data_IF_016463819693
#
_entry.id   IF_016463819693
#
_cell.length_a   1.000
_cell.length_b   1.000
_cell.length_c   1.000
_cell.angle_alpha   90.00
_cell.angle_beta   90.00
_cell.angle_gamma   90.00
#
_symmetry.space_group_name_H-M   'P 1'
#
loop_
_entity.id
_entity.type
_entity.pdbx_description
1 polymer ?
#
# COMPACT_ATOMS: atom_id res chain seq x y z
N UNK A 1 7.94 1.45 -14.20
CA UNK A 1 7.76 0.72 -13.38
C UNK A 1 7.25 -0.31 -12.82
N UNK A 2 7.51 -1.54 -12.05
CA UNK A 2 6.71 -2.83 -11.19
C UNK A 2 5.44 -2.49 -11.15
N UNK A 3 5.49 -1.16 -9.95
CA UNK A 3 4.33 -0.90 -9.29
C UNK A 3 3.61 -0.15 -10.35
N UNK A 4 3.78 0.55 -11.26
CA UNK A 4 2.80 1.58 -12.26
C UNK A 4 2.10 0.28 -13.07
N UNK A 5 2.63 -0.65 -13.17
CA UNK A 5 2.36 -1.98 -14.52
C UNK A 5 1.21 -2.62 -13.29
N UNK A 6 1.23 -2.47 -11.95
CA UNK A 6 0.21 -3.69 -11.03
C UNK A 6 -0.94 -2.36 -11.16
N UNK A 7 -0.72 -0.76 -10.66
CA UNK A 7 -1.84 -0.07 -10.68
C UNK A 7 -2.40 -0.50 -12.03
N UNK A 8 -1.79 -0.09 -13.14
CA UNK A 8 -2.30 -0.17 -14.77
C UNK A 8 -3.53 -1.36 -14.36
N UNK A 9 -2.78 -2.36 -13.91
CA UNK A 9 -3.51 -3.78 -14.10
C UNK A 9 -4.88 -3.74 -12.72
N UNK A 10 -4.50 -3.10 -12.19
CA UNK A 10 -5.98 -3.14 -11.08
C UNK A 10 -6.54 -2.00 -11.28
N UNK A 11 -6.22 -1.09 -11.86
CA UNK A 11 -7.37 -0.15 -12.71
C UNK A 11 -8.07 -0.36 -14.01
N UNK A 12 -7.68 -1.54 -14.82
CA UNK A 12 -8.32 -1.83 -15.89
C UNK A 12 -9.43 -3.26 -14.60
N UNK A 13 -9.11 -3.87 -13.93
CA UNK A 13 -9.94 -4.68 -12.87
C UNK A 13 -11.13 -3.75 -12.73
N UNK A 14 -10.95 -2.97 -11.74
CA UNK A 14 -12.00 -1.91 -11.53
C UNK A 14 -12.74 -1.02 -12.58
N UNK A 15 -12.27 -1.24 -13.84
CA UNK A 15 -12.97 -0.86 -14.83
C UNK A 15 -14.13 -1.62 -15.59
N UNK A 16 -13.38 -3.34 -15.24
CA UNK A 16 -13.92 -4.20 -15.57
C UNK A 16 -15.05 -4.25 -14.72
N UNK A 17 -15.29 -4.39 -13.32
CA UNK A 17 -16.48 -4.47 -12.76
C UNK A 17 -17.51 -3.77 -12.90
N UNK A 18 -16.88 -2.16 -13.00
CA UNK A 18 -17.80 -1.53 -13.11
C UNK A 18 -18.83 -1.36 -14.27
N UNK A 19 -18.44 -2.01 -15.13
CA UNK A 19 -19.18 -2.52 -16.38
C UNK A 19 -19.70 -3.98 -16.54
N UNK A 20 -19.95 -4.26 -15.13
CA UNK A 20 -20.74 -5.56 -14.78
C UNK A 20 -21.65 -5.17 -14.20
N UNK A 21 -22.82 -5.96 -14.58
CA UNK A 21 -24.48 -6.19 -13.55
C UNK A 21 -23.77 -6.05 -12.30
N UNK A 22 -25.14 -5.46 -11.01
CA UNK A 22 -24.53 -5.71 -9.48
C UNK A 22 -25.03 -7.04 -8.99
N UNK A 23 -24.71 -8.02 -8.98
CA UNK A 23 -24.76 -9.12 -9.16
C UNK A 23 -23.93 -10.22 -8.28
N UNK A 24 -24.37 -11.09 -7.98
CA UNK A 24 -23.00 -12.41 -7.26
C UNK A 24 -22.07 -11.94 -7.99
N UNK A 25 -21.07 -11.93 -9.55
CA UNK A 25 -20.11 -12.35 -9.95
C UNK A 25 -19.22 -10.70 -9.64
N UNK A 26 -20.18 -9.30 -10.18
CA UNK A 26 -19.32 -8.24 -9.29
C UNK A 26 -19.14 -7.97 -8.07
N UNK A 27 -19.99 -9.23 -7.01
CA UNK A 27 -19.18 -9.07 -5.43
C UNK A 27 -18.32 -9.84 -5.45
N UNK A 28 -18.26 -10.45 -6.12
CA UNK A 28 -16.91 -11.72 -5.87
C UNK A 28 -15.87 -10.99 -6.39
N UNK A 29 -16.24 -10.56 -7.39
CA UNK A 29 -14.89 -9.49 -8.75
C UNK A 29 -14.19 -8.26 -7.24
N UNK A 30 -14.95 -8.14 -6.61
CA UNK A 30 -14.93 -7.19 -5.54
C UNK A 30 -14.33 -7.70 -4.31
N UNK A 31 -14.67 -8.48 -3.86
CA UNK A 31 -13.48 -9.73 -2.82
C UNK A 31 -12.14 -9.29 -3.75
N UNK A 32 -12.00 -10.17 -4.81
CA UNK A 32 -10.89 -9.87 -5.58
C UNK A 32 -9.81 -9.02 -5.18
N UNK A 33 -10.81 -7.93 -5.99
CA UNK A 33 -10.30 -6.14 -5.84
C UNK A 33 -9.76 -5.73 -4.67
N UNK A 34 -10.78 -6.50 -3.17
CA UNK A 34 -10.16 -5.94 -2.07
C UNK A 34 -8.90 -6.72 -1.90
N UNK A 35 -8.44 -8.16 -2.00
CA UNK A 35 -7.30 -8.21 -1.95
C UNK A 35 -6.12 -7.87 -2.60
N UNK A 36 -6.14 -7.90 -4.15
CA UNK A 36 -5.49 -6.67 -4.90
C UNK A 36 -4.81 -5.44 -4.49
N UNK A 37 -5.84 -4.97 -3.81
CA UNK A 37 -5.61 -3.59 -3.63
C UNK A 37 -4.42 -3.45 -1.88
N UNK A 38 -4.92 -4.57 -1.16
CA UNK A 38 -4.17 -4.86 -0.20
C UNK A 38 -2.67 -5.19 -0.29
N UNK A 39 -2.88 -6.19 -1.43
CA UNK A 39 -1.20 -6.64 -1.76
C UNK A 39 -0.70 -5.30 -2.77
N UNK A 40 -1.39 -4.39 -3.12
CA UNK A 40 -0.43 -3.32 -3.99
C UNK A 40 -0.04 -2.55 -3.27
N UNK A 41 -0.76 -1.80 -2.24
CA UNK A 41 0.44 -1.02 -0.70
C UNK A 41 1.43 -1.76 -0.43
N UNK A 42 1.14 -3.17 -0.21
CA UNK A 42 2.31 -3.63 0.41
C UNK A 42 3.47 -3.99 -0.31
N UNK A 43 3.38 -3.93 -1.92
CA UNK A 43 4.20 -4.12 -2.82
C UNK A 43 5.21 -2.56 -3.31
N UNK A 44 4.22 -1.41 -2.84
CA UNK A 44 4.37 -0.15 -3.00
C UNK A 44 5.57 0.08 -2.08
N UNK A 45 5.12 -0.03 -0.53
CA UNK A 45 6.01 0.53 0.13
C UNK A 45 7.46 -0.58 0.36
N UNK A 46 7.22 -1.78 -0.01
CA UNK A 46 8.69 -2.55 -0.58
C UNK A 46 9.58 -2.51 -1.28
N UNK A 47 8.87 -1.96 -2.37
CA UNK A 47 9.56 -1.25 -3.85
C UNK A 47 10.12 -0.20 -3.31
N UNK A 48 9.48 1.00 -2.54
CA UNK A 48 10.22 2.55 -1.92
C UNK A 48 11.58 2.21 -1.28
N UNK A 49 11.11 0.86 0.13
CA UNK A 49 12.50 0.78 1.12
C UNK A 49 13.49 -0.05 0.43
N UNK A 50 13.25 -0.56 -0.40
CA UNK A 50 14.65 -0.90 -0.94
C UNK A 50 15.35 -0.81 -1.87
N UNK A 51 14.50 0.43 -2.76
CA UNK A 51 15.24 1.29 -3.38
C UNK A 51 15.62 2.69 -2.81
N UNK A 52 15.50 3.03 -1.59
CA UNK A 52 15.87 3.61 -0.73
C UNK A 52 17.18 2.95 -0.11
N UNK A 53 17.53 1.91 0.53
CA UNK A 53 18.22 1.08 0.97
C UNK A 53 19.91 0.98 0.22
N UNK A 54 19.08 0.24 -1.06
CA UNK A 54 20.08 -0.20 -2.19
C UNK A 54 21.02 1.30 -2.37
N UNK A 55 20.37 2.42 -2.41
CA UNK A 55 20.66 3.97 -2.32
C UNK A 55 21.39 4.75 -2.07
N UNK A 56 20.96 4.48 -0.14
CA UNK A 56 21.98 4.88 0.75
C UNK A 56 22.94 4.26 1.68
N UNK A 57 22.63 3.02 1.57
CA UNK A 57 23.81 2.06 2.43
C UNK A 57 24.92 1.18 1.77
N UNK A 58 25.38 0.41 2.63
CA UNK A 58 26.41 -0.46 1.67
C UNK A 58 25.59 -1.78 1.31
N UNK A 59 26.15 -2.58 0.53
CA UNK A 59 25.39 -3.98 0.29
C UNK A 59 25.05 -4.69 1.03
N UNK A 60 25.39 -4.87 2.08
CA UNK A 60 25.68 -5.84 3.31
C UNK A 60 24.23 -5.27 4.00
N UNK A 61 24.21 -4.09 4.53
CA UNK A 61 22.90 -3.61 5.08
C UNK A 61 21.37 -3.53 4.49
N UNK A 62 22.12 -2.74 2.79
CA UNK A 62 20.89 -2.64 1.72
C UNK A 62 20.17 -4.27 1.37
N UNK A 63 20.82 -5.47 1.88
CA UNK A 63 20.67 -6.99 1.32
C UNK A 63 19.61 -7.34 3.03
N UNK A 64 20.43 -7.17 3.98
CA UNK A 64 19.23 -7.06 5.42
C UNK A 64 18.26 -6.30 5.06
N UNK A 65 17.87 -5.31 4.93
CA UNK A 65 16.72 -4.47 5.07
C UNK A 65 16.10 -5.19 4.00
N UNK A 66 16.46 -5.12 3.06
CA UNK A 66 15.46 -6.08 1.69
C UNK A 66 15.25 -7.34 2.51
N UNK A 67 15.66 -8.65 2.84
CA UNK A 67 15.14 -9.31 4.23
C UNK A 67 13.85 -9.31 4.88
N UNK A 68 14.46 -8.29 5.49
CA UNK A 68 13.06 -7.44 6.53
C UNK A 68 11.93 -7.07 5.57
N UNK A 69 12.25 -6.71 4.46
CA UNK A 69 11.57 -6.28 3.57
C UNK A 69 10.16 -6.77 2.97
N UNK A 70 11.13 -8.14 2.54
CA UNK A 70 10.45 -9.07 1.87
C UNK A 70 9.53 -9.68 3.07
N UNK A 71 9.38 -9.44 4.00
CA UNK A 71 8.20 -10.12 5.45
C UNK A 71 7.51 -9.43 5.64
N UNK A 72 7.43 -7.80 5.03
CA UNK A 72 6.31 -6.95 5.20
C UNK A 72 5.05 -7.93 4.56
N UNK A 73 4.17 -8.07 5.72
CA UNK A 73 3.04 -8.55 5.07
C UNK A 73 1.26 -7.91 6.07
N UNK A 74 0.57 -7.68 5.52
CA UNK A 74 -0.94 -7.25 6.55
C UNK A 74 -0.45 -6.12 7.20
N UNK A 75 -0.42 -5.16 6.55
CA UNK A 75 0.38 -3.58 6.49
C UNK A 75 -1.34 -2.39 6.65
N UNK A 76 -1.93 -2.77 7.99
CA UNK A 76 -2.66 -1.84 8.52
C UNK A 76 -2.06 -0.40 8.70
N UNK A 77 -2.33 0.62 8.92
CA UNK A 77 -1.88 2.41 9.24
C UNK A 77 -1.45 1.85 9.80
N UNK A 78 -1.38 1.84 11.28
CA UNK A 78 -0.36 1.66 12.37
C UNK A 78 1.00 1.02 12.03
N UNK A 79 0.54 -0.22 11.53
CA UNK A 79 1.83 -0.85 11.39
C UNK A 79 2.92 -0.09 10.32
N UNK A 80 1.90 0.45 9.26
CA UNK A 80 3.00 1.42 8.28
C UNK A 80 3.45 2.71 9.48
N UNK A 81 2.92 3.44 9.72
CA UNK A 81 3.28 4.26 10.92
C UNK A 81 4.61 3.86 11.26
N UNK A 82 4.57 2.74 12.30
CA UNK A 82 5.41 2.09 13.24
C UNK A 82 7.03 1.76 12.13
N UNK A 83 6.52 1.01 10.98
CA UNK A 83 7.34 0.92 9.79
C UNK A 83 8.06 1.97 9.83
N UNK A 84 7.52 3.22 9.30
CA UNK A 84 7.99 4.25 8.94
C UNK A 84 8.81 5.04 10.04
N UNK A 85 8.67 4.91 11.22
CA UNK A 85 9.26 5.83 12.45
C UNK A 85 10.46 4.71 12.97
N UNK A 86 10.16 3.18 12.33
CA UNK A 86 11.10 2.57 11.94
C UNK A 86 12.74 2.75 11.36
N UNK A 87 12.51 3.36 10.19
CA UNK A 87 13.63 4.23 9.31
C UNK A 87 14.00 5.37 9.79
N UNK A 88 12.78 6.54 10.16
CA UNK A 88 13.14 7.99 10.63
C UNK A 88 11.62 8.59 11.23
N UNK A 89 11.92 9.47 12.47
CA UNK A 89 10.78 10.15 13.09
C UNK A 89 10.24 11.03 12.03
N UNK A 90 10.81 11.79 10.76
CA UNK A 90 10.57 12.57 10.37
C UNK A 90 9.51 12.05 9.27
N UNK A 91 10.29 10.70 8.75
CA UNK A 91 9.08 9.97 8.08
C UNK A 91 7.63 9.63 8.44
N UNK A 92 7.40 9.29 9.80
CA UNK A 92 6.59 9.06 10.57
C UNK A 92 5.65 10.51 10.46
N UNK A 93 6.19 11.58 11.00
CA UNK A 93 5.71 12.82 11.03
C UNK A 93 4.86 13.61 10.05
N UNK A 94 6.06 13.48 8.82
CA UNK A 94 5.30 13.78 7.65
C UNK A 94 4.08 12.52 7.13
N UNK A 95 4.11 11.67 7.13
CA UNK A 95 3.29 10.76 6.92
C UNK A 95 2.28 10.75 7.42
N UNK A 96 1.82 10.82 8.63
CA UNK A 96 0.50 11.46 9.47
C UNK A 96 0.48 12.66 9.15
N UNK A 97 1.14 13.52 9.20
CA UNK A 97 0.67 15.27 8.74
C UNK A 97 0.09 15.66 7.16
N UNK A 98 0.26 14.51 6.76
CA UNK A 98 0.11 14.23 5.21
C UNK A 98 -0.93 13.53 4.39
N UNK A 99 -1.86 12.86 5.33
CA UNK A 99 -2.41 11.63 4.60
C UNK A 99 -4.23 12.40 5.63
N UNK A 100 -5.14 11.37 5.08
CA UNK A 100 -6.28 12.09 5.62
C UNK A 100 -6.99 10.72 6.50
N UNK A 101 -7.67 11.18 6.99
CA UNK A 101 -8.15 10.11 8.15
C UNK A 101 -9.10 9.17 7.55
N UNK A 102 -9.84 9.04 6.61
CA UNK A 102 -10.52 8.93 5.52
C UNK A 102 -9.53 7.94 4.68
N UNK A 103 -8.40 8.27 3.86
CA UNK A 103 -7.16 7.15 3.75
C UNK A 103 -6.68 6.27 4.71
N UNK A 104 -6.56 6.76 5.82
CA UNK A 104 -6.29 5.52 6.82
C UNK A 104 -7.05 4.38 7.28
N UNK A 105 -7.99 5.04 7.52
CA UNK A 105 -9.65 4.32 7.59
C UNK A 105 -9.55 3.05 6.31
N UNK A 106 -9.34 4.09 5.61
CA UNK A 106 -9.66 2.78 3.97
C UNK A 106 -8.37 1.35 3.97
N UNK A 107 -7.54 2.01 4.25
CA UNK A 107 -6.40 1.09 4.52
C UNK A 107 -6.25 0.09 5.85
N UNK A 108 -7.33 0.44 6.68
CA UNK A 108 -7.39 -0.35 7.88
C UNK A 108 -8.43 -1.48 7.21
N UNK A 109 -9.57 -0.89 6.76
CA UNK A 109 -10.70 -1.42 6.41
C UNK A 109 -10.17 -2.19 5.39
N UNK A 110 -9.45 -2.34 4.30
CA UNK A 110 -9.15 -3.02 3.23
C UNK A 110 -8.18 -3.93 3.45
N UNK A 111 -7.08 -3.94 4.83
CA UNK A 111 -5.95 -5.20 5.34
C UNK A 111 -7.22 -6.09 6.14
N UNK A 112 -7.94 -5.13 7.24
CA UNK A 112 -9.10 -5.81 7.98
C UNK A 112 -10.29 -7.08 6.39
N UNK A 113 -10.64 -6.76 5.55
CA UNK A 113 -11.18 -7.02 4.92
C UNK A 113 -10.74 -8.31 4.01
N UNK A 114 -9.13 -8.25 3.76
CA UNK A 114 -8.30 -8.87 3.01
C UNK A 114 -8.38 -10.30 3.84
N UNK A 115 -7.69 -9.88 5.50
CA UNK A 115 -7.61 -10.88 6.37
C UNK A 115 -8.95 -11.80 6.53
N UNK A 116 -9.86 -11.47 6.60
CA UNK A 116 -11.34 -11.90 6.76
C UNK A 116 -11.56 -13.03 5.67
N UNK A 117 -11.01 -12.71 4.45
CA UNK A 117 -11.45 -13.37 2.85
C UNK A 117 -10.32 -14.74 2.90
N UNK A 118 -9.06 -14.15 3.65
CA UNK A 118 -7.56 -14.81 3.79
C UNK A 118 -8.38 -15.75 4.50
N UNK A 119 -8.94 -15.95 5.60
CA UNK A 119 -9.80 -16.77 6.65
C UNK A 119 -10.98 -17.51 6.25
N UNK A 120 -11.09 -17.11 5.04
CA UNK A 120 -12.87 -17.85 4.61
C UNK A 120 -13.73 -17.55 5.47
N UNK A 121 -13.93 -16.28 6.00
CA UNK A 121 -14.90 -15.74 7.15
C UNK A 121 -15.92 -14.73 5.77
N UNK A 122 -17.13 -14.84 5.47
CA UNK A 122 -17.41 -14.10 4.83
C UNK A 122 -17.45 -12.46 5.67
N UNK A 123 -17.20 -11.47 4.65
CA UNK A 123 -16.69 -10.22 5.16
C UNK A 123 -17.91 -9.35 5.92
N UNK A 124 -18.74 -9.98 5.28
CA UNK A 124 -20.38 -9.19 5.27
C UNK A 124 -20.14 -7.56 4.30
N UNK A 125 -21.26 -7.10 3.54
CA UNK A 125 -20.97 -5.80 2.51
C UNK A 125 -19.81 -5.67 2.53
N UNK A 126 -19.49 -6.30 1.84
CA UNK A 126 -18.14 -6.07 0.40
C UNK A 126 -19.27 -5.53 -0.63
N UNK A 127 -18.96 -4.83 -1.49
CA UNK A 127 -19.80 -4.10 -2.61
C UNK A 127 -18.59 -3.61 -3.71
N UNK A 128 -18.82 -3.64 -5.01
CA UNK A 128 -17.58 -3.13 -5.63
C UNK A 128 -17.45 -1.39 -5.65
N UNK A 129 -18.65 -0.71 -5.34
CA UNK A 129 -18.49 0.94 -4.66
C UNK A 129 -17.08 1.05 -3.71
N UNK A 130 -18.00 -0.03 -2.60
CA UNK A 130 -17.37 0.38 -1.43
C UNK A 130 -15.76 0.50 -1.31
N UNK A 131 -14.88 -1.13 -2.03
CA UNK A 131 -14.32 -1.66 -2.68
C UNK A 131 -13.49 -0.38 -3.30
N UNK A 132 -14.20 0.18 -4.23
CA UNK A 132 -13.46 1.18 -5.07
C UNK A 132 -13.76 3.05 -4.56
N UNK A 133 -14.52 2.57 -3.67
CA UNK A 133 -13.91 4.06 -2.56
C UNK A 133 -12.47 3.93 -1.58
N UNK A 134 -12.59 3.17 -1.36
CA UNK A 134 -11.27 2.41 -0.32
C UNK A 134 -9.85 2.38 -0.86
N UNK A 135 -10.20 1.46 -2.56
CA UNK A 135 -8.66 2.01 -3.50
C UNK A 135 -8.00 3.53 -3.84
N UNK A 136 -9.22 4.04 -4.18
CA UNK A 136 -8.94 5.56 -4.54
C UNK A 136 -8.34 6.05 -3.27
N UNK A 137 -9.27 5.68 -1.64
CA UNK A 137 -8.43 6.48 -0.65
C UNK A 137 -7.07 5.84 -0.54
N UNK A 138 -6.49 4.59 -0.66
CA UNK A 138 -5.24 4.22 -0.45
C UNK A 138 -4.76 4.87 -1.20
N UNK A 139 -4.97 4.53 -2.71
CA UNK A 139 -3.62 5.59 -3.39
C UNK A 139 -3.40 6.78 -3.44
N UNK A 140 -4.03 7.55 -2.37
CA UNK A 140 -3.36 8.87 -2.45
C UNK A 140 -2.52 8.86 -1.38
N UNK A 141 -1.78 7.94 -0.80
CA UNK A 141 -0.78 7.42 0.23
C UNK A 141 0.39 7.11 -0.82
N UNK A 142 0.02 7.00 -1.78
CA UNK A 142 1.38 6.57 -2.71
C UNK A 142 2.52 8.17 -3.39
N UNK A 143 1.58 8.85 -3.50
CA UNK A 143 2.56 9.74 -3.62
C UNK A 143 3.03 10.56 -2.60
N UNK A 144 2.37 10.53 -1.18
CA UNK A 144 3.03 11.13 -0.01
C UNK A 144 4.03 10.13 0.45
N UNK A 145 4.03 8.70 0.49
CA UNK A 145 5.09 7.95 0.61
C UNK A 145 5.96 7.68 -0.04
N UNK A 146 6.62 7.85 -1.72
CA UNK A 146 7.16 8.36 -2.71
C UNK A 146 7.96 9.61 -1.96
N UNK A 147 7.18 10.85 -1.89
CA UNK A 147 7.87 12.05 -1.53
C UNK A 147 8.96 11.84 -0.49
N UNK A 148 8.36 11.42 0.68
CA UNK A 148 8.67 11.45 1.88
C UNK A 148 9.97 10.35 1.84
N UNK A 149 9.85 9.34 1.58
CA UNK A 149 11.16 8.34 1.50
C UNK A 149 12.30 8.74 0.20
N UNK A 150 11.73 9.48 -0.93
CA UNK A 150 12.77 10.46 -1.92
C UNK A 150 13.45 11.26 -1.95
N UNK A 151 12.87 12.42 -0.64
CA UNK A 151 13.54 13.50 0.20
C UNK A 151 15.27 13.09 0.35
N UNK A 152 15.00 12.58 1.21
CA UNK A 152 15.83 11.89 1.78
C UNK A 152 17.77 11.27 1.22
N UNK A 153 16.78 10.86 0.15
CA UNK A 153 18.19 10.38 -0.79
C UNK A 153 18.35 11.55 -1.20
N UNK A 154 17.72 12.80 -1.62
CA UNK A 154 18.26 14.16 -1.85
C UNK A 154 19.28 14.63 -1.07
N UNK A 155 18.71 14.27 0.13
CA UNK A 155 19.50 15.26 1.57
C UNK A 155 21.03 14.51 1.44
N UNK A 156 20.94 13.18 0.98
CA UNK A 156 22.25 12.38 1.78
C UNK A 156 22.91 12.18 0.84
N UNK A 157 22.89 12.45 -0.86
CA UNK A 157 23.18 13.01 -2.18
C UNK A 157 23.94 14.43 -2.15
N UNK A 158 23.92 15.69 -1.05
CA UNK A 158 24.14 16.91 -1.02
C UNK A 158 25.37 16.56 -0.49
N UNK A 159 25.35 16.09 0.99
CA UNK A 159 26.36 16.07 2.22
C UNK A 159 27.32 15.00 1.52
N UNK A 160 27.29 14.43 0.47
CA UNK A 160 28.82 13.78 -0.01
C UNK A 160 29.08 14.61 -1.32
#
# INVERSE_FOLDING_TARGET
MRIEAMERQLDNLFQLAANMPPDEPQARLAEYLCIRTSGLMEQVVKHLLKEYAKSTSAAEVAKYVEGKTDRIANLPNDKLVELLLSFSESWRDEYVANISEEAAGALNSIVGLRNKLAHGIDPGGISYRRIFEYYTNVRTLFPVLKQIISKDKRRLRRTR
#
